data_IF_094142171212
#
_entry.id   IF_094142171212
#
_cell.length_a   1.000
_cell.length_b   1.000
_cell.length_c   1.000
_cell.angle_alpha   90.00
_cell.angle_beta   90.00
_cell.angle_gamma   90.00
#
_symmetry.space_group_name_H-M   'P 1'
#
loop_
_entity.id
_entity.type
_entity.pdbx_description
1 polymer ?
#
# COMPACT_ATOMS: atom_id res chain seq x y z
N UNK A 1 9.07 16.49 6.55
CA UNK A 1 9.12 15.26 6.91
C UNK A 1 10.15 14.40 6.71
N UNK A 2 11.49 15.16 7.02
CA UNK A 2 12.55 14.32 7.05
C UNK A 2 12.93 13.25 8.28
N UNK A 3 12.08 11.73 8.12
CA UNK A 3 12.71 10.50 8.76
C UNK A 3 14.14 10.34 8.39
N UNK A 4 15.42 10.73 8.24
CA UNK A 4 16.94 10.66 7.72
C UNK A 4 17.80 11.56 8.80
N UNK A 5 18.28 10.35 9.12
CA UNK A 5 19.64 10.17 10.02
C UNK A 5 19.71 10.85 11.24
N UNK A 6 18.99 11.49 11.62
CA UNK A 6 18.67 12.10 13.53
C UNK A 6 18.50 10.99 14.39
N UNK A 7 17.87 10.05 14.49
CA UNK A 7 17.57 8.57 14.84
C UNK A 7 19.46 7.81 14.80
N UNK A 8 19.93 7.69 14.51
CA UNK A 8 21.24 7.42 14.67
C UNK A 8 22.16 7.72 14.93
N UNK A 9 22.03 9.21 14.20
CA UNK A 9 23.39 10.47 14.99
C UNK A 9 23.24 10.97 16.10
N UNK A 10 22.22 11.27 16.51
CA UNK A 10 21.97 11.81 18.18
C UNK A 10 23.07 10.59 19.07
N UNK A 11 23.81 11.19 19.88
CA UNK A 11 24.54 10.88 21.15
C UNK A 11 23.51 10.12 21.88
N UNK A 12 22.38 10.26 22.02
CA UNK A 12 21.36 9.82 23.12
C UNK A 12 20.63 8.10 22.47
N UNK A 13 21.36 7.93 21.81
CA UNK A 13 20.89 6.44 21.22
C UNK A 13 21.94 5.52 20.74
N UNK A 14 23.53 5.90 21.54
CA UNK A 14 24.53 4.91 22.03
C UNK A 14 24.06 3.37 22.65
N UNK A 15 23.43 3.59 23.79
CA UNK A 15 23.43 2.66 24.36
C UNK A 15 22.17 1.75 23.41
N UNK A 16 21.71 1.81 22.15
CA UNK A 16 20.60 1.19 21.12
C UNK A 16 21.50 1.07 19.87
N UNK A 17 22.15 1.12 19.64
CA UNK A 17 23.03 0.96 18.75
C UNK A 17 22.52 -0.42 18.13
N UNK A 18 22.63 -1.68 18.53
CA UNK A 18 22.96 -2.79 18.27
C UNK A 18 21.11 -3.54 18.01
N UNK A 19 20.24 -3.05 18.90
CA UNK A 19 18.93 -2.78 18.30
C UNK A 19 18.58 -2.03 16.93
N UNK A 20 19.24 -0.92 17.18
CA UNK A 20 18.96 0.08 15.67
C UNK A 20 19.25 -0.42 14.13
N UNK A 21 20.65 -1.38 14.31
CA UNK A 21 21.19 -2.33 13.58
C UNK A 21 20.35 -3.10 12.99
N UNK A 22 19.70 -3.93 13.90
CA UNK A 22 18.72 -5.10 13.64
C UNK A 22 17.72 -4.37 13.10
N UNK A 23 16.97 -3.66 13.36
CA UNK A 23 15.74 -3.11 12.89
C UNK A 23 15.90 -2.33 11.09
N UNK A 24 17.69 -2.35 10.96
CA UNK A 24 17.62 -1.26 9.50
C UNK A 24 17.72 -2.61 9.10
N UNK A 25 18.50 -3.65 9.49
CA UNK A 25 19.33 -5.40 8.66
C UNK A 25 17.49 -5.94 8.30
N UNK A 26 16.71 -5.83 9.09
CA UNK A 26 15.08 -6.30 8.56
C UNK A 26 14.43 -5.18 7.31
N UNK A 27 14.14 -3.80 7.86
CA UNK A 27 13.90 -2.95 6.82
C UNK A 27 14.49 -3.11 5.82
N UNK A 28 15.98 -3.12 5.66
CA UNK A 28 16.79 -3.59 4.11
C UNK A 28 16.32 -4.94 3.38
N UNK A 29 16.66 -6.11 4.20
CA UNK A 29 15.43 -7.37 3.80
C UNK A 29 14.29 -7.38 3.05
N UNK A 30 13.58 -6.77 4.16
CA UNK A 30 11.61 -6.43 3.74
C UNK A 30 11.84 -6.04 2.13
N UNK A 31 12.96 -4.67 1.50
CA UNK A 31 12.75 -3.70 0.78
C UNK A 31 13.55 -4.43 -0.49
N UNK A 32 14.59 -5.39 -0.26
CA UNK A 32 15.06 -6.16 -1.07
C UNK A 32 14.01 -7.54 -1.77
N UNK A 33 12.97 -8.04 -0.76
CA UNK A 33 12.83 -8.61 -0.81
C UNK A 33 11.08 -8.49 -1.63
N UNK A 34 10.43 -6.88 -1.33
CA UNK A 34 9.73 -6.21 -2.27
C UNK A 34 10.31 -5.98 -3.63
N UNK A 35 11.37 -6.14 -3.79
CA UNK A 35 11.93 -5.83 -5.29
C UNK A 35 12.48 -6.94 -5.65
N UNK A 36 12.04 -8.44 -4.97
CA UNK A 36 12.84 -9.20 -5.69
C UNK A 36 14.23 -9.84 -5.74
N UNK A 37 14.86 -9.45 -4.53
CA UNK A 37 16.78 -9.45 -5.09
C UNK A 37 16.81 -10.01 -3.36
N UNK A 38 16.03 -10.80 -3.19
CA UNK A 38 16.67 -11.76 -1.43
C UNK A 38 16.93 -12.84 -2.25
N UNK A 39 18.13 -13.43 -1.80
CA UNK A 39 18.58 -15.07 -1.91
C UNK A 39 17.65 -15.71 -1.08
N UNK A 40 16.23 -16.13 -1.46
CA UNK A 40 15.20 -16.87 -0.80
C UNK A 40 13.84 -15.86 -0.92
N UNK A 41 13.01 -15.69 0.38
CA UNK A 41 12.16 -15.14 0.36
C UNK A 41 11.85 -13.54 -0.37
N UNK A 42 11.36 -13.66 -1.36
CA UNK A 42 10.48 -12.76 -1.62
C UNK A 42 9.41 -12.52 -1.68
N UNK A 43 8.71 -11.23 -1.77
CA UNK A 43 7.38 -11.06 -2.14
C UNK A 43 6.97 -11.39 -3.50
N UNK A 44 5.75 -12.97 -3.69
CA UNK A 44 5.30 -12.90 -4.69
C UNK A 44 4.26 -11.70 -5.75
N UNK A 45 4.06 -11.29 -6.62
CA UNK A 45 3.67 -11.00 -7.71
C UNK A 45 2.62 -11.54 -8.44
N UNK A 46 1.78 -10.28 -8.45
CA UNK A 46 0.38 -11.30 -9.51
C UNK A 46 1.29 -11.15 -10.75
N UNK A 47 0.58 -11.65 -12.15
CA UNK A 47 1.53 -11.54 -13.50
C UNK A 47 1.17 -9.90 -13.93
N UNK A 48 0.40 -8.94 -13.30
CA UNK A 48 0.02 -8.30 -13.83
C UNK A 48 1.14 -6.42 -13.13
N UNK A 49 1.87 -7.47 -12.29
CA UNK A 49 3.39 -7.02 -11.48
C UNK A 49 2.93 -6.27 -9.91
N UNK A 50 1.73 -6.42 -9.60
CA UNK A 50 1.04 -6.21 -8.30
C UNK A 50 2.04 -6.99 -7.04
N UNK A 51 2.42 -6.51 -6.07
CA UNK A 51 2.96 -7.10 -4.08
C UNK A 51 1.37 -7.63 -4.07
N UNK A 52 1.80 -9.16 -4.01
CA UNK A 52 0.80 -10.14 -3.70
C UNK A 52 1.31 -10.81 -2.34
N UNK A 53 0.49 -10.64 -1.52
CA UNK A 53 0.63 -10.77 -0.21
C UNK A 53 -0.30 -12.13 0.34
N UNK A 54 -1.37 -12.21 0.61
CA UNK A 54 -2.39 -12.63 0.70
C UNK A 54 -3.69 -12.61 -0.17
N UNK A 55 -4.41 -13.07 -0.03
CA UNK A 55 -5.99 -13.14 -1.28
C UNK A 55 -6.82 -11.96 -0.41
N UNK A 56 -6.98 -11.94 0.87
CA UNK A 56 -7.96 -11.23 1.19
C UNK A 56 -7.38 -9.63 1.30
N UNK A 57 -7.63 -8.63 1.33
CA UNK A 57 -7.36 -7.22 2.00
C UNK A 57 -5.63 -7.04 1.29
N UNK A 58 -5.64 -7.33 0.46
CA UNK A 58 -4.28 -7.33 -0.61
C UNK A 58 -3.53 -5.80 -0.61
N UNK A 59 -4.73 -4.75 -0.99
CA UNK A 59 -4.18 -3.65 -1.38
C UNK A 59 -4.04 -3.08 -0.05
N UNK A 60 -4.06 -2.93 1.16
CA UNK A 60 -3.55 -2.65 2.24
C UNK A 60 -1.99 -3.14 2.58
N UNK A 61 -1.79 -4.16 2.12
CA UNK A 61 -0.51 -4.72 2.08
C UNK A 61 0.26 -3.68 0.81
N UNK A 62 -0.12 -3.59 0.03
CA UNK A 62 0.07 -2.81 -1.51
C UNK A 62 0.74 -1.86 -0.84
N UNK A 63 -0.29 -0.76 -0.75
CA UNK A 63 0.05 0.49 0.00
C UNK A 63 0.51 0.97 1.14
N UNK A 64 0.52 0.23 2.05
CA UNK A 64 1.86 0.55 3.07
C UNK A 64 3.02 -0.40 2.94
N UNK A 65 3.55 -0.83 1.86
CA UNK A 65 4.63 -1.40 1.22
C UNK A 65 5.37 0.19 0.26
N UNK A 66 4.18 0.31 -0.53
CA UNK A 66 4.32 1.77 -1.47
C UNK A 66 4.99 2.62 -0.19
N UNK A 67 4.17 3.10 0.29
CA UNK A 67 4.25 3.82 1.91
C UNK A 67 5.90 4.06 2.22
N UNK A 68 6.24 2.79 2.82
CA UNK A 68 7.40 2.21 3.32
C UNK A 68 8.55 2.14 2.38
N UNK A 69 8.59 1.82 1.08
CA UNK A 69 9.68 2.36 -0.17
C UNK A 69 9.93 3.11 -0.22
N UNK A 70 8.96 4.15 0.00
CA UNK A 70 9.25 5.53 -0.33
C UNK A 70 9.65 6.32 0.44
N UNK A 71 9.93 6.04 1.40
CA UNK A 71 10.07 6.72 2.75
C UNK A 71 11.98 6.16 3.09
N UNK A 72 12.04 4.54 2.60
CA UNK A 72 13.22 4.01 2.30
C UNK A 72 14.16 4.94 1.45
N UNK A 73 13.41 5.28 0.19
CA UNK A 73 13.85 5.54 -1.27
C UNK A 73 14.59 6.82 -0.64
N UNK A 74 14.02 7.88 0.13
CA UNK A 74 13.97 9.23 0.58
C UNK A 74 15.45 9.35 1.56
N UNK A 75 15.78 8.23 2.35
CA UNK A 75 16.43 7.76 3.06
C UNK A 75 17.56 7.57 2.09
N UNK A 76 17.67 6.43 1.11
CA UNK A 76 18.61 6.49 0.83
C UNK A 76 19.63 7.93 -0.26
N UNK A 77 18.13 8.29 -0.93
CA UNK A 77 18.20 9.56 -1.34
C UNK A 77 19.36 10.48 -0.35
N UNK A 78 19.18 11.01 0.75
CA UNK A 78 19.90 11.63 1.95
C UNK A 78 21.41 11.17 2.38
N UNK A 79 21.75 10.10 1.96
CA UNK A 79 22.93 9.13 2.67
C UNK A 79 23.55 8.73 1.35
N UNK A 80 22.99 9.42 0.14
CA UNK A 80 23.96 9.15 -1.27
C UNK A 80 24.60 7.51 -1.25
N UNK A 81 23.78 6.40 -0.36
CA UNK A 81 24.38 5.16 -0.23
C UNK A 81 23.13 4.34 -1.24
N UNK A 82 24.09 3.04 -1.57
CA UNK A 82 23.47 2.38 -2.25
C UNK A 82 22.76 1.26 -1.62
N UNK A 83 22.00 0.41 -1.73
CA UNK A 83 21.22 -0.84 -1.09
C UNK A 83 21.98 -1.79 -1.43
N UNK A 84 22.39 -2.80 -0.63
CA UNK A 84 23.01 -3.85 -1.03
C UNK A 84 22.00 -5.03 -0.64
N UNK A 85 21.46 -5.51 -1.47
CA UNK A 85 20.57 -6.94 -1.86
C UNK A 85 21.41 -7.82 -2.34
N UNK A 86 21.07 -9.30 -1.84
CA UNK A 86 22.12 -10.65 -2.62
C UNK A 86 22.15 -10.08 -3.97
N UNK A 87 20.75 -9.91 -4.76
CA UNK A 87 20.66 -9.71 -6.04
C UNK A 87 21.29 -8.81 -6.54
N UNK A 88 21.94 -7.50 -5.65
CA UNK A 88 22.72 -7.19 -6.72
C UNK A 88 22.68 -5.03 -5.49
N UNK A 89 22.83 -4.16 -6.03
CA UNK A 89 22.74 -3.12 -5.19
C UNK A 89 22.09 -2.34 -6.38
N UNK A 90 21.20 -1.65 -5.23
CA UNK A 90 19.82 -0.79 -5.80
C UNK A 90 20.01 0.55 -5.49
N UNK A 91 19.61 1.45 -6.32
CA UNK A 91 19.71 2.33 -5.71
C UNK A 91 18.23 3.23 -4.91
N UNK A 92 18.42 4.87 -5.28
CA UNK A 92 16.81 5.19 -4.59
C UNK A 92 16.33 5.14 -5.52
N UNK A 93 16.78 5.99 -6.46
CA UNK A 93 15.62 5.87 -8.39
C UNK A 93 14.67 4.79 -7.93
N UNK A 94 15.32 3.61 -8.08
CA UNK A 94 14.55 2.04 -8.34
C UNK A 94 13.94 1.80 -7.52
N UNK A 95 14.05 1.62 -6.37
CA UNK A 95 13.25 2.07 -5.16
C UNK A 95 12.02 2.91 -5.19
N UNK A 96 11.95 4.02 -5.49
CA UNK A 96 10.87 4.85 -5.57
C UNK A 96 10.08 4.51 -7.08
N UNK A 97 10.97 3.92 -8.22
CA UNK A 97 10.14 3.86 -9.07
C UNK A 97 8.84 2.52 -8.90
N UNK A 98 9.78 1.59 -8.39
CA UNK A 98 8.97 0.31 -8.20
C UNK A 98 7.52 0.58 -6.74
N UNK A 99 7.88 1.84 -5.87
CA UNK A 99 7.00 2.23 -5.24
C UNK A 99 5.72 2.96 -5.65
N UNK A 100 6.15 3.57 -6.86
CA UNK A 100 5.29 4.36 -7.92
C UNK A 100 4.66 3.28 -8.68
N UNK A 101 4.84 2.16 -9.20
CA UNK A 101 4.27 1.60 -9.86
C UNK A 101 3.26 0.86 -9.21
N UNK A 102 3.71 0.43 -8.12
CA UNK A 102 2.30 0.32 -6.61
C UNK A 102 1.36 1.08 -6.63
N UNK A 103 1.63 2.36 -6.72
CA UNK A 103 0.60 3.43 -6.29
C UNK A 103 -0.64 3.40 -7.62
N UNK A 104 0.46 3.61 -9.04
CA UNK A 104 -0.10 3.83 -10.65
C UNK A 104 -1.10 2.26 -10.55
N UNK A 105 -0.68 1.05 -10.69
CA UNK A 105 -1.42 0.23 -10.52
C UNK A 105 -2.32 0.13 -9.65
N UNK A 106 -2.58 0.42 -8.07
CA UNK A 106 -3.82 0.99 -7.25
C UNK A 106 -4.46 2.05 -8.33
N UNK A 107 -4.04 3.04 -8.94
CA UNK A 107 -4.15 3.91 -9.69
C UNK A 107 -5.44 3.91 -10.90
N UNK A 108 -4.94 2.49 -11.44
CA UNK A 108 -5.59 1.66 -12.75
C UNK A 108 -4.68 1.63 -13.66
N UNK A 109 -3.18 1.54 -13.64
CA UNK A 109 -2.46 0.88 -14.29
C UNK A 109 -1.99 -0.28 -14.14
N UNK A 110 -3.07 -1.33 -14.57
CA UNK A 110 -3.51 -2.71 -14.39
C UNK A 110 -3.77 -3.08 -15.26
N UNK A 111 -3.82 -4.91 -15.63
CA UNK A 111 -4.27 -5.39 -17.10
C UNK A 111 -6.05 -4.89 -16.98
N UNK A 112 -6.64 -4.66 -15.90
CA UNK A 112 -8.25 -4.50 -16.22
C UNK A 112 -8.43 -3.01 -16.33
N UNK A 113 -7.28 -2.09 -16.55
CA UNK A 113 -7.30 -0.31 -16.63
C UNK A 113 -8.53 0.05 -15.67
N UNK A 114 -8.60 -0.10 -14.27
CA UNK A 114 -9.24 -0.08 -13.06
C UNK A 114 -8.65 0.31 -11.73
N UNK A 115 -9.50 1.55 -11.28
CA UNK A 115 -8.60 2.17 -10.53
C UNK A 115 -9.24 1.35 -8.98
N UNK A 116 -8.82 1.02 -8.21
CA UNK A 116 -9.15 -0.05 -7.34
C UNK A 116 -9.25 1.33 -5.96
N UNK A 117 -9.38 2.55 -6.56
CA UNK A 117 -9.34 3.54 -5.28
C UNK A 117 -11.05 4.08 -5.68
N UNK A 118 -11.92 3.86 -4.90
CA UNK A 118 -13.29 4.28 -5.32
C UNK A 118 -13.57 5.72 -5.62
N UNK A 119 -14.09 6.01 -6.67
CA UNK A 119 -15.03 7.48 -6.54
C UNK A 119 -13.40 8.16 -7.81
N UNK A 120 -12.45 7.54 -7.81
CA UNK A 120 -11.08 7.86 -9.03
C UNK A 120 -10.67 7.27 -10.05
N UNK A 121 -10.46 7.88 -11.17
CA UNK A 121 -10.26 7.41 -12.33
C UNK A 121 -11.93 7.18 -13.27
N UNK A 122 -11.38 6.76 -14.66
CA UNK A 122 -12.84 6.40 -15.12
C UNK A 122 -13.47 5.26 -14.93
N UNK A 123 -12.32 4.35 -14.51
CA UNK A 123 -13.26 2.81 -14.32
C UNK A 123 -12.66 2.72 -12.52
N UNK A 124 -13.79 2.05 -11.88
CA UNK A 124 -13.32 1.67 -10.13
C UNK A 124 -14.86 1.03 -9.81
N UNK A 125 -14.36 0.13 -8.65
CA UNK A 125 -15.73 -0.73 -7.98
C UNK A 125 -16.75 0.07 -7.51
N UNK A 126 -17.99 0.15 -8.04
CA UNK A 126 -18.89 0.81 -7.69
C UNK A 126 -20.07 0.06 -6.76
N UNK A 127 -19.57 -0.94 -6.36
CA UNK A 127 -20.59 -2.41 -5.50
C UNK A 127 -19.64 -2.55 -4.16
N UNK A 128 -19.20 -1.81 -3.37
CA UNK A 128 -18.14 -2.00 -2.75
C UNK A 128 -18.90 -2.43 -1.05
N UNK A 129 -18.43 -3.12 -0.09
CA UNK A 129 -18.96 -3.66 1.10
C UNK A 129 -18.85 -2.90 2.06
N UNK A 130 -19.84 -2.04 2.06
CA UNK A 130 -20.09 -0.72 2.86
C UNK A 130 -21.18 -0.18 3.45
N UNK A 131 -21.73 -0.25 4.60
CA UNK A 131 -23.53 0.04 4.59
C UNK A 131 -23.43 1.41 4.46
N UNK A 132 -22.79 2.04 4.81
CA UNK A 132 -22.70 3.80 4.39
C UNK A 132 -23.10 4.37 2.87
N UNK A 133 -21.81 3.62 2.18
CA UNK A 133 -21.84 3.80 0.68
C UNK A 133 -23.64 3.14 -0.04
N UNK A 134 -23.95 1.78 0.78
CA UNK A 134 -25.44 0.79 -0.27
C UNK A 134 -26.21 1.23 -0.10
N UNK A 135 -27.16 2.15 1.50
CA UNK A 135 -27.94 2.49 1.53
C UNK A 135 -27.81 4.53 1.21
N UNK A 136 -29.45 4.08 0.69
CA UNK A 136 -29.94 5.23 -0.05
C UNK A 136 -29.47 7.20 1.03
N UNK A 137 -29.00 8.03 0.52
CA UNK A 137 -28.94 9.26 1.65
C UNK A 137 -30.23 9.96 1.87
N UNK A 138 -30.32 10.14 3.09
CA UNK A 138 -31.35 10.72 3.77
C UNK A 138 -31.81 11.84 3.00
N UNK A 139 -31.17 13.00 2.24
CA UNK A 139 -31.94 13.26 1.30
C UNK A 139 -32.66 12.80 0.23
N UNK A 140 -32.62 11.96 -0.17
CA UNK A 140 -33.62 10.93 -1.28
C UNK A 140 -34.44 10.33 -0.24
N UNK A 141 -34.32 9.97 0.95
CA UNK A 141 -35.35 9.21 1.85
C UNK A 141 -34.96 9.61 2.89
N UNK A 142 -36.02 10.28 3.58
CA UNK A 142 -36.40 10.45 4.73
C UNK A 142 -37.05 9.14 5.82
N UNK A 143 -37.21 8.79 5.18
CA UNK A 143 -37.87 7.15 6.00
C UNK A 143 -36.80 6.53 7.06
N UNK A 144 -37.21 6.54 8.17
CA UNK A 144 -36.52 5.79 9.38
C UNK A 144 -36.07 4.45 8.71
N UNK A 145 -35.00 4.33 8.86
CA UNK A 145 -34.74 3.17 8.71
C UNK A 145 -34.28 1.62 9.62
N UNK A 146 -35.24 0.65 9.72
CA UNK A 146 -34.97 -0.39 11.15
C UNK A 146 -33.24 -1.07 11.04
N UNK A 147 -33.36 -1.65 12.06
CA UNK A 147 -32.07 -2.32 11.98
C UNK A 147 -31.22 -3.22 11.31
N UNK A 148 -32.21 -4.20 10.96
CA UNK A 148 -31.98 -5.01 9.49
C UNK A 148 -32.50 -4.45 8.32
N UNK A 149 -33.12 -3.53 8.15
CA UNK A 149 -33.86 -3.28 6.30
C UNK A 149 -32.73 -3.09 5.76
N UNK A 150 -31.91 -1.87 6.56
CA UNK A 150 -30.20 -1.69 5.92
C UNK A 150 -29.60 -2.57 5.03
N UNK A 151 -30.04 -4.03 5.64
CA UNK A 151 -29.56 -5.79 4.94
C UNK A 151 -30.36 -5.88 3.82
N UNK A 152 -31.45 -6.05 4.39
CA UNK A 152 -32.82 -6.56 3.97
C UNK A 152 -32.54 -5.96 2.34
N UNK A 153 -32.75 -4.73 2.32
CA UNK A 153 -33.10 -3.67 0.76
C UNK A 153 -31.86 -3.77 0.16
N UNK A 154 -31.05 -3.66 0.88
CA UNK A 154 -29.41 -2.82 0.03
C UNK A 154 -28.66 -3.91 -0.36
N UNK A 155 -28.19 -5.05 0.44
CA UNK A 155 -27.15 -5.59 0.81
C UNK A 155 -26.94 -6.79 -1.38
N UNK A 156 -28.23 -7.14 -1.26
CA UNK A 156 -28.22 -7.84 -2.19
C UNK A 156 -28.72 -6.92 -3.71
N UNK A 157 -28.94 -6.00 -3.42
CA UNK A 157 -28.76 -5.06 -5.00
C UNK A 157 -27.95 -5.43 -5.67
N UNK A 158 -28.05 -5.26 -7.00
CA UNK A 158 -27.33 -5.69 -7.91
C UNK A 158 -26.70 -3.77 -8.45
N UNK A 159 -27.34 -2.52 -8.41
CA UNK A 159 -26.65 -1.45 -8.66
C UNK A 159 -25.41 -0.47 -7.66
N UNK A 160 -25.13 -0.19 -8.65
CA UNK A 160 -23.70 0.83 -7.95
C UNK A 160 -24.24 1.22 -6.32
N UNK A 161 -23.67 1.22 -5.29
CA UNK A 161 -23.69 2.16 -4.51
C UNK A 161 -24.17 3.48 -4.67
N UNK A 162 -24.96 3.96 -4.27
CA UNK A 162 -25.60 5.45 -4.43
C UNK A 162 -24.60 6.25 -3.47
N UNK A 163 -23.88 5.99 -2.82
CA UNK A 163 -22.82 6.81 -2.26
C UNK A 163 -21.51 6.97 -2.88
N UNK A 164 -20.60 7.65 -3.01
CA UNK A 164 -19.31 7.65 -3.89
C UNK A 164 -18.78 8.67 -2.44
#
# INVERSE_FOLDING_TARGET
MIVNQELLVEEKHRGHRDTLEQYRSKAEYYICSCLDKNNGANVNRTPGGLLHIRQWNNMQYVSTAAFLLTIYSDILRNSTQKLKCHGGSVDYQEILHFAKSQVDYILGSNPMNMSYLVGYGPKYPTRVHHRGASMVPYRESMGFIGCTQGFDLWYGREEPNPNV
#
